data_IF_627985675675
#
_entry.id   IF_627985675675
#
_cell.length_a   1.000
_cell.length_b   1.000
_cell.length_c   1.000
_cell.angle_alpha   90.00
_cell.angle_beta   90.00
_cell.angle_gamma   90.00
#
_symmetry.space_group_name_H-M   'P 1'
#
loop_
_entity.id
_entity.type
_entity.pdbx_description
1 polymer ?
#
# COMPACT_ATOMS: atom_id res chain seq x y z
N UNK A 1 -0.84 -2.79 81.26
CA UNK A 1 -0.94 -1.91 79.89
C UNK A 1 -0.11 -1.30 78.65
N UNK A 2 0.70 -2.65 78.15
CA UNK A 2 1.78 -1.94 77.23
C UNK A 2 2.06 -3.21 76.09
N UNK A 3 0.96 -4.62 76.49
CA UNK A 3 0.84 -5.60 75.34
C UNK A 3 -0.32 -6.32 74.52
N UNK A 4 -1.32 -5.10 74.41
CA UNK A 4 -2.38 -5.05 73.90
C UNK A 4 -2.41 -4.36 72.62
N UNK A 5 -1.54 -3.17 72.29
CA UNK A 5 -1.37 -2.35 71.07
C UNK A 5 -0.62 -2.97 69.92
N UNK A 6 0.09 -4.50 70.53
CA UNK A 6 0.71 -4.74 69.16
C UNK A 6 -0.04 -6.06 67.69
N UNK A 7 -1.42 -5.92 68.32
CA UNK A 7 -2.26 -6.97 67.66
C UNK A 7 -2.77 -6.00 66.70
N UNK A 8 -3.10 -5.40 66.50
CA UNK A 8 -4.32 -4.37 65.64
C UNK A 8 -3.69 -4.05 64.13
N UNK A 9 -1.94 -4.23 64.73
CA UNK A 9 -1.24 -3.29 63.29
C UNK A 9 -1.27 -4.48 62.18
N UNK A 10 -1.09 -5.65 62.71
CA UNK A 10 -0.56 -6.79 61.62
C UNK A 10 -1.61 -7.61 61.10
N UNK A 11 -2.72 -7.06 60.76
CA UNK A 11 -4.10 -7.11 59.58
C UNK A 11 -4.83 -6.40 58.53
N UNK A 12 -4.06 -5.47 58.35
CA UNK A 12 -4.20 -4.02 57.76
C UNK A 12 -3.57 -4.12 56.58
N UNK A 13 -2.33 -5.17 55.92
CA UNK A 13 -1.28 -4.91 55.30
C UNK A 13 -1.61 -6.34 54.26
N UNK A 14 -2.60 -6.82 54.71
CA UNK A 14 -2.84 -8.33 53.45
C UNK A 14 -3.71 -8.32 52.84
N UNK A 15 -4.64 -7.06 52.67
CA UNK A 15 -5.54 -6.94 51.80
C UNK A 15 -5.81 -5.73 50.32
N UNK A 16 -3.95 -5.80 50.00
CA UNK A 16 -3.45 -4.57 49.32
C UNK A 16 -2.75 -5.47 48.17
N UNK A 17 -2.81 -6.73 47.81
CA UNK A 17 -1.85 -7.51 47.42
C UNK A 17 -2.55 -8.16 46.08
N UNK A 18 -3.98 -7.98 45.84
CA UNK A 18 -4.76 -8.30 44.36
C UNK A 18 -5.23 -7.81 43.43
N UNK A 19 -4.15 -6.43 43.26
CA UNK A 19 -4.87 -5.48 41.70
C UNK A 19 -3.99 -6.81 41.05
N UNK A 20 -5.24 -7.87 40.45
CA UNK A 20 -4.32 -8.65 39.34
C UNK A 20 -3.76 -7.42 38.34
N UNK A 21 -2.93 -7.61 37.84
CA UNK A 21 -1.93 -7.06 36.72
C UNK A 21 -2.68 -7.97 35.48
N UNK A 22 -4.24 -7.67 35.51
CA UNK A 22 -4.81 -7.82 34.08
C UNK A 22 -3.65 -6.77 33.00
N UNK A 23 -2.78 -7.30 32.79
CA UNK A 23 -2.32 -7.06 31.24
C UNK A 23 -2.76 -7.30 30.56
N UNK A 24 -3.96 -6.18 30.00
CA UNK A 24 -4.29 -6.02 28.64
C UNK A 24 -3.39 -5.71 28.25
N UNK A 25 -2.88 -6.68 27.28
CA UNK A 25 -1.79 -6.76 26.10
C UNK A 25 -2.86 -6.65 25.43
N UNK A 26 -2.77 -5.07 24.92
CA UNK A 26 -3.75 -4.50 23.89
C UNK A 26 -3.12 -5.45 22.60
N UNK A 27 -4.43 -6.47 22.38
CA UNK A 27 -4.56 -6.99 21.41
C UNK A 27 -4.22 -5.96 19.68
N UNK A 28 -2.70 -6.11 19.15
CA UNK A 28 -2.54 -4.72 17.82
C UNK A 28 -3.92 -5.61 17.36
N UNK A 29 -4.82 -4.88 16.92
CA UNK A 29 -6.04 -5.55 16.00
C UNK A 29 -6.95 -4.48 15.77
N UNK A 30 -7.65 -4.76 14.34
CA UNK A 30 -8.91 -3.49 14.46
C UNK A 30 -10.28 -4.30 14.79
N UNK A 31 -11.03 -3.37 16.06
CA UNK A 31 -11.85 -4.21 16.64
C UNK A 31 -13.19 -4.12 15.89
N UNK A 32 -14.31 -4.55 16.43
CA UNK A 32 -15.17 -4.60 15.96
C UNK A 32 -16.20 -3.80 16.68
N UNK A 33 -15.97 -2.32 16.74
CA UNK A 33 -16.20 -1.53 17.22
C UNK A 33 -17.09 -0.17 16.83
N UNK A 34 -17.85 0.19 16.54
CA UNK A 34 -18.69 1.37 15.76
C UNK A 34 -17.56 2.76 16.01
N UNK A 35 -17.15 3.41 15.33
CA UNK A 35 -16.77 4.62 15.50
C UNK A 35 -14.86 4.66 15.27
N UNK A 36 -15.10 3.26 15.70
CA UNK A 36 -12.92 3.02 15.47
C UNK A 36 -12.13 3.95 14.42
N UNK A 37 -11.46 4.30 14.75
CA UNK A 37 -10.68 5.00 13.38
C UNK A 37 -9.84 3.97 13.08
N UNK A 38 -9.92 3.43 11.53
CA UNK A 38 -8.84 2.70 10.63
C UNK A 38 -7.67 3.51 10.37
N UNK A 39 -6.63 3.07 10.41
CA UNK A 39 -5.60 4.09 9.95
C UNK A 39 -4.97 3.17 8.42
N UNK A 40 -4.88 3.77 7.58
CA UNK A 40 -4.76 3.15 5.99
C UNK A 40 -3.26 4.18 5.68
N UNK A 41 -2.58 2.96 5.78
CA UNK A 41 -1.17 3.24 4.86
C UNK A 41 -0.94 3.30 3.41
N UNK A 42 -0.75 4.74 2.79
CA UNK A 42 -0.56 5.06 1.78
C UNK A 42 0.96 5.58 1.34
N UNK A 43 0.92 5.35 -0.09
CA UNK A 43 2.30 6.51 -0.64
C UNK A 43 1.67 7.42 -1.35
N UNK A 44 2.17 8.51 -1.81
CA UNK A 44 1.40 9.12 -2.73
C UNK A 44 1.52 8.69 -4.32
N UNK A 45 0.47 7.96 -4.78
CA UNK A 45 0.55 6.71 -6.00
C UNK A 45 -1.17 7.51 -6.54
N UNK A 46 -0.85 8.37 -7.68
CA UNK A 46 -2.22 8.73 -8.85
C UNK A 46 -2.38 7.65 -9.75
N UNK A 47 -3.34 7.28 -9.81
CA UNK A 47 -4.96 7.94 -9.26
C UNK A 47 -5.26 7.19 -8.30
N UNK A 48 -4.58 6.53 -7.27
CA UNK A 48 -5.05 5.69 -6.43
C UNK A 48 -4.64 6.72 -5.10
N UNK A 49 -3.90 6.72 -4.95
CA UNK A 49 -4.23 7.62 -3.22
C UNK A 49 -3.21 9.38 -4.11
N UNK A 50 -3.60 10.12 -4.21
CA UNK A 50 -3.50 11.41 -4.27
C UNK A 50 -3.79 13.07 -4.18
N UNK A 51 -3.51 13.93 -3.89
CA UNK A 51 -3.88 15.35 -3.98
C UNK A 51 -3.96 15.98 -5.67
N UNK A 52 -5.24 16.10 -5.31
CA UNK A 52 -5.58 16.55 -6.75
C UNK A 52 -6.49 18.76 -6.18
N UNK A 53 -6.19 19.47 -6.54
CA UNK A 53 -6.74 21.19 -6.38
C UNK A 53 -6.95 20.96 -4.43
N UNK A 54 -6.11 20.21 -3.90
CA UNK A 54 -5.71 20.34 -2.38
C UNK A 54 -6.40 19.34 -1.54
N UNK A 55 -7.63 18.75 -1.87
CA UNK A 55 -8.19 17.51 -1.63
C UNK A 55 -7.42 16.13 -2.08
N UNK A 56 -7.72 15.52 -1.02
CA UNK A 56 -7.00 14.00 -0.68
C UNK A 56 -8.18 13.41 -1.61
N UNK A 57 -7.68 12.50 -2.82
CA UNK A 57 -8.51 12.09 -4.03
C UNK A 57 -7.78 10.45 -4.67
N UNK A 58 -8.96 9.90 -5.06
CA UNK A 58 -7.87 8.81 -5.91
C UNK A 58 -9.00 7.05 -5.95
N UNK A 59 -8.58 6.44 -6.45
CA UNK A 59 -9.48 5.36 -6.39
C UNK A 59 -9.52 4.18 -5.29
N UNK A 60 -8.58 4.23 -4.66
CA UNK A 60 -7.77 3.57 -3.48
C UNK A 60 -8.69 4.33 -2.43
N UNK A 61 -8.82 5.61 -2.44
CA UNK A 61 -9.21 6.47 -1.44
C UNK A 61 -10.62 6.56 -1.16
N UNK A 62 -10.91 6.99 -2.29
CA UNK A 62 -12.87 6.44 -1.96
C UNK A 62 -13.19 5.13 -1.69
N UNK A 63 -12.74 4.35 -2.54
CA UNK A 63 -13.02 2.92 -2.06
C UNK A 63 -12.63 2.49 -0.44
N UNK A 64 -11.75 2.60 0.25
CA UNK A 64 -11.31 2.86 1.55
C UNK A 64 -12.60 3.77 2.17
N UNK A 65 -12.93 5.15 1.55
CA UNK A 65 -14.13 6.28 2.56
C UNK A 65 -15.10 5.47 2.70
N UNK A 66 -15.85 4.46 1.40
CA UNK A 66 -16.85 4.25 1.38
C UNK A 66 -16.77 3.21 2.09
N UNK A 67 -15.82 2.07 2.15
CA UNK A 67 -15.85 0.88 2.74
C UNK A 67 -15.80 1.27 4.53
N UNK A 68 -15.36 2.00 5.01
CA UNK A 68 -14.99 2.97 6.10
C UNK A 68 -16.58 3.27 6.74
N UNK A 69 -17.17 4.07 5.87
CA UNK A 69 -18.81 4.46 6.47
C UNK A 69 -19.60 2.99 6.06
N UNK A 70 -19.58 2.40 5.32
CA UNK A 70 -20.42 0.91 5.69
C UNK A 70 -20.24 0.63 6.43
N UNK A 71 -18.87 0.51 7.14
CA UNK A 71 -18.88 -0.79 7.87
C UNK A 71 -19.23 0.26 9.10
N UNK A 72 -19.19 1.62 9.25
CA UNK A 72 -19.79 2.33 10.82
C UNK A 72 -17.82 2.58 11.27
N UNK A 73 -17.14 2.45 10.71
CA UNK A 73 -15.83 3.11 11.18
C UNK A 73 -15.07 4.38 10.67
N UNK A 74 -14.51 4.71 11.46
CA UNK A 74 -13.44 6.54 10.95
C UNK A 74 -12.72 5.82 10.14
N UNK A 75 -12.10 6.83 9.64
CA UNK A 75 -10.54 6.73 8.77
C UNK A 75 -9.84 7.87 9.10
N UNK A 76 -8.30 7.26 8.44
CA UNK A 76 -6.95 8.24 8.88
C UNK A 76 -6.24 7.85 7.47
N UNK A 77 -5.75 8.51 6.92
CA UNK A 77 -4.75 8.23 5.60
C UNK A 77 -3.65 8.31 6.98
N UNK A 78 -2.63 7.59 6.39
CA UNK A 78 -1.33 7.68 7.00
C UNK A 78 -0.23 7.52 6.06
N UNK A 79 0.55 8.81 5.75
CA UNK A 79 1.72 8.78 4.63
C UNK A 79 2.99 7.56 4.71
N UNK A 80 3.37 6.98 4.53
CA UNK A 80 4.29 6.11 4.34
C UNK A 80 5.51 7.03 3.80
N UNK A 81 6.68 7.51 4.48
CA UNK A 81 7.90 7.95 3.73
C UNK A 81 9.05 7.06 3.18
N UNK A 82 8.29 5.36 2.95
CA UNK A 82 9.14 4.32 2.65
C UNK A 82 8.00 3.26 2.10
N UNK A 83 7.64 2.77 0.87
CA UNK A 83 6.72 1.15 1.23
C UNK A 83 7.74 0.36 1.60
N UNK A 84 8.81 -0.16 1.67
CA UNK A 84 9.19 -1.41 1.41
C UNK A 84 8.51 -1.53 3.68
N UNK A 85 8.58 -0.21 3.86
CA UNK A 85 8.42 -0.51 5.66
C UNK A 85 6.56 -0.85 5.96
N UNK A 86 6.15 -1.02 5.09
CA UNK A 86 4.75 -1.08 5.23
C UNK A 86 3.98 -2.34 6.14
N UNK A 87 4.84 -3.76 5.87
CA UNK A 87 4.40 -4.62 6.44
C UNK A 87 5.01 -4.44 8.22
N UNK A 88 6.16 -3.75 8.43
CA UNK A 88 6.45 -2.97 9.78
C UNK A 88 5.18 -2.28 10.08
N UNK A 89 5.21 -1.42 9.47
CA UNK A 89 4.32 0.16 10.13
C UNK A 89 3.24 -0.63 10.71
N UNK A 90 2.52 -2.17 9.57
CA UNK A 90 1.31 -2.56 9.83
C UNK A 90 1.54 -3.67 11.30
N UNK A 91 2.77 -4.23 11.38
CA UNK A 91 2.94 -4.84 12.58
C UNK A 91 2.67 -3.96 13.85
N UNK A 92 3.58 -3.22 14.18
CA UNK A 92 3.91 -1.87 14.78
C UNK A 92 2.34 -1.24 15.27
N UNK A 93 1.10 -1.39 14.33
CA UNK A 93 -0.02 -1.08 14.69
C UNK A 93 0.24 0.42 14.13
N UNK A 94 0.85 1.29 13.70
CA UNK A 94 1.31 2.68 13.12
C UNK A 94 0.12 2.67 11.93
N UNK A 95 -0.13 1.51 11.37
CA UNK A 95 -1.12 1.76 10.56
C UNK A 95 -2.16 0.59 10.74
N UNK A 96 -3.55 0.01 9.80
CA UNK A 96 -4.18 -1.00 10.60
C UNK A 96 -4.75 -1.50 8.98
N UNK A 97 -4.54 -0.56 8.29
CA UNK A 97 -4.68 -1.14 6.82
C UNK A 97 -3.27 -0.70 5.77
N UNK A 98 -2.85 -1.89 4.99
CA UNK A 98 -1.84 -1.24 3.54
C UNK A 98 -3.05 -1.12 2.41
N UNK A 99 -3.14 -0.05 1.83
CA UNK A 99 -4.07 0.07 0.89
C UNK A 99 -3.75 1.33 -0.14
N UNK A 100 -2.93 1.08 -0.99
CA UNK A 100 -1.96 1.53 -2.26
C UNK A 100 -2.04 0.66 -3.62
N UNK A 101 -2.88 0.15 -4.02
CA UNK A 101 -2.50 -0.52 -5.21
C UNK A 101 -1.56 -1.36 -5.12
N UNK A 102 -1.62 -2.37 -3.82
CA UNK A 102 -0.61 -2.76 -3.41
C UNK A 102 -0.95 -4.73 -4.11
N UNK A 103 0.07 -4.94 -5.18
CA UNK A 103 0.20 -5.92 -5.69
C UNK A 103 0.12 -7.41 -4.68
N UNK A 104 -0.45 -8.33 -4.85
CA UNK A 104 -0.84 -9.46 -4.40
C UNK A 104 0.60 -10.48 -4.70
N UNK A 105 1.74 -10.68 -3.91
CA UNK A 105 2.87 -11.34 -3.85
C UNK A 105 2.03 -12.47 -2.91
N UNK A 106 2.98 -14.21 -3.28
CA UNK A 106 3.33 -14.92 -2.53
C UNK A 106 4.18 -14.95 -1.51
N UNK A 107 4.68 -13.83 -1.20
CA UNK A 107 5.67 -13.66 0.03
C UNK A 107 4.87 -12.63 1.15
N UNK A 108 4.16 -11.90 0.64
CA UNK A 108 3.09 -10.79 1.19
C UNK A 108 2.43 -12.15 1.95
N UNK A 109 1.64 -12.72 1.53
CA UNK A 109 0.62 -13.46 2.29
C UNK A 109 1.40 -14.62 3.21
N UNK A 110 2.45 -14.99 3.00
CA UNK A 110 2.98 -15.56 4.18
C UNK A 110 3.47 -14.44 5.43
N UNK A 111 3.43 -13.33 5.45
CA UNK A 111 3.20 -12.19 6.51
C UNK A 111 2.18 -11.38 7.28
N UNK A 112 1.43 -11.06 6.32
CA UNK A 112 0.19 -10.70 6.46
C UNK A 112 -1.35 -11.08 5.58
N UNK A 113 -2.41 -10.86 5.95
CA UNK A 113 -3.76 -11.09 5.73
C UNK A 113 -3.91 -9.90 4.20
N UNK A 114 -4.20 -10.74 3.18
CA UNK A 114 -4.55 -10.11 2.29
C UNK A 114 -6.13 -10.42 1.32
N UNK A 115 -6.80 -9.21 1.21
CA UNK A 115 -7.91 -9.47 0.93
C UNK A 115 -8.31 -9.93 -0.55
N UNK A 116 -9.32 -10.30 -1.15
CA UNK A 116 -9.54 -10.59 -2.31
C UNK A 116 -9.37 -9.65 -3.69
N UNK A 117 -8.77 -9.77 -4.78
CA UNK A 117 -7.85 -9.06 -5.69
C UNK A 117 -9.17 -8.19 -5.74
N UNK A 118 -9.23 -6.86 -5.90
CA UNK A 118 -10.00 -5.63 -6.21
C UNK A 118 -10.17 -5.19 -7.45
N UNK A 119 -8.57 -4.92 -8.29
CA UNK A 119 -7.98 -4.46 -9.67
C UNK A 119 -7.39 -5.53 -9.93
N UNK A 120 -7.19 -5.33 -11.28
CA UNK A 120 -6.03 -5.79 -11.75
C UNK A 120 -5.03 -5.21 -12.88
N UNK A 121 -3.81 -5.52 -12.10
CA UNK A 121 -2.78 -4.71 -13.16
C UNK A 121 -1.75 -4.92 -13.55
N UNK A 122 -0.35 -4.48 -14.23
CA UNK A 122 0.67 -4.66 -14.56
C UNK A 122 1.93 -3.94 -14.60
N UNK A 123 2.58 -4.50 -14.12
CA UNK A 123 4.33 -3.53 -14.74
C UNK A 123 4.76 -3.10 -16.04
N UNK A 124 4.85 -1.87 -16.26
CA UNK A 124 5.03 -1.20 -17.53
C UNK A 124 6.46 -0.49 -17.48
N UNK A 125 7.22 -0.41 -18.40
CA UNK A 125 8.18 0.51 -18.89
C UNK A 125 8.22 1.82 -19.19
N UNK A 126 8.56 2.56 -18.48
CA UNK A 126 8.36 4.24 -18.85
C UNK A 126 9.62 4.77 -18.62
N UNK A 127 9.66 5.90 -20.09
CA UNK A 127 10.85 6.70 -20.46
C UNK A 127 10.50 7.18 -21.58
N UNK A 128 11.08 7.89 -22.43
CA UNK A 128 10.94 8.70 -23.37
C UNK A 128 11.04 7.61 -24.74
N UNK A 129 10.55 8.08 -25.66
CA UNK A 129 10.00 6.93 -26.74
C UNK A 129 11.19 6.82 -27.44
N UNK A 130 12.56 7.63 -27.09
CA UNK A 130 13.81 7.14 -27.55
C UNK A 130 14.70 5.94 -26.70
N UNK A 131 14.36 5.90 -25.47
CA UNK A 131 14.88 4.98 -24.61
C UNK A 131 13.99 3.94 -24.83
N UNK A 132 12.58 4.09 -24.81
CA UNK A 132 12.16 2.86 -25.00
C UNK A 132 12.00 2.06 -26.18
N UNK A 133 12.39 2.41 -27.41
CA UNK A 133 12.60 2.14 -28.62
C UNK A 133 13.71 0.89 -28.78
N UNK A 134 14.53 0.86 -27.28
CA UNK A 134 15.80 -0.13 -27.21
C UNK A 134 15.18 -1.31 -26.95
N UNK A 135 14.17 -1.37 -26.10
CA UNK A 135 13.66 -2.25 -25.01
C UNK A 135 12.39 -3.10 -25.30
N UNK A 136 12.09 -4.48 -25.96
CA UNK A 136 11.14 -5.22 -26.78
C UNK A 136 10.46 -6.18 -25.78
N UNK A 137 11.37 -6.53 -24.68
CA UNK A 137 11.06 -7.41 -23.93
C UNK A 137 11.67 -7.06 -22.73
N UNK A 138 11.57 -8.24 -21.45
CA UNK A 138 12.18 -8.02 -20.33
C UNK A 138 13.57 -8.18 -20.26
N UNK A 139 13.70 -9.04 -21.04
CA UNK A 139 15.15 -9.84 -21.44
C UNK A 139 16.50 -8.66 -21.92
N UNK A 140 15.68 -7.92 -22.38
CA UNK A 140 16.03 -7.02 -23.59
C UNK A 140 16.79 -5.48 -22.47
N UNK A 141 16.09 -5.85 -21.08
CA UNK A 141 16.59 -4.85 -19.87
C UNK A 141 17.94 -5.41 -19.84
N UNK A 142 18.55 -6.18 -19.85
CA UNK A 142 19.90 -7.03 -19.12
C UNK A 142 21.03 -5.46 -19.75
N UNK A 143 20.76 -4.80 -21.25
CA UNK A 143 21.63 -3.88 -21.11
C UNK A 143 21.16 -2.44 -20.81
N UNK A 144 20.23 -2.01 -20.10
CA UNK A 144 19.57 -1.00 -19.72
C UNK A 144 21.10 -0.29 -19.19
N UNK A 145 20.91 1.10 -19.46
CA UNK A 145 22.00 2.01 -18.56
C UNK A 145 21.76 2.10 -16.97
N UNK A 146 20.02 2.40 -16.99
CA UNK A 146 20.03 2.89 -15.81
C UNK A 146 18.35 2.54 -15.74
N UNK A 147 18.04 2.15 -14.25
CA UNK A 147 16.50 1.52 -14.09
C UNK A 147 16.20 1.96 -12.70
N UNK A 148 15.18 2.89 -12.22
CA UNK A 148 14.58 3.10 -11.39
C UNK A 148 12.77 2.26 -10.91
N UNK A 149 13.19 2.08 -9.74
CA UNK A 149 11.71 1.23 -9.07
C UNK A 149 11.55 1.61 -7.81
N UNK A 150 10.44 1.71 -7.26
CA UNK A 150 10.06 1.78 -6.07
C UNK A 150 10.64 0.52 -4.69
N UNK A 151 11.33 0.73 -4.19
CA UNK A 151 11.95 -0.10 -2.98
C UNK A 151 10.80 -1.07 -2.26
N UNK A 152 10.77 -2.22 -2.07
CA UNK A 152 9.58 -2.80 -1.59
C UNK A 152 8.56 -3.25 -2.81
N UNK A 153 8.40 -2.80 -3.33
CA UNK A 153 7.25 -3.31 -4.68
C UNK A 153 7.62 -4.39 -5.24
N UNK A 154 6.26 -4.46 -6.39
CA UNK A 154 6.56 -5.92 -7.25
C UNK A 154 7.51 -5.48 -8.07
N UNK A 155 7.51 -3.80 -8.73
CA UNK A 155 8.79 -3.80 -9.55
C UNK A 155 10.04 -4.02 -8.79
N UNK A 156 10.42 -4.17 -7.71
CA UNK A 156 11.69 -3.90 -7.53
C UNK A 156 12.22 -6.01 -7.78
N UNK A 157 11.24 -6.86 -7.27
CA UNK A 157 11.43 -7.91 -7.35
C UNK A 157 11.69 -8.26 -8.73
N UNK A 158 11.04 -8.14 -9.89
CA UNK A 158 11.04 -8.28 -11.12
C UNK A 158 12.36 -7.27 -11.80
N UNK A 159 12.74 -6.29 -11.25
CA UNK A 159 14.05 -6.02 -11.84
C UNK A 159 15.34 -6.57 -11.35
N UNK A 160 15.00 -7.35 -9.93
CA UNK A 160 15.56 -8.11 -9.30
C UNK A 160 15.60 -9.72 -10.17
N UNK A 161 15.01 -10.00 -10.93
CA UNK A 161 15.07 -11.63 -11.49
C UNK A 161 15.66 -11.17 -12.55
N UNK A 162 15.67 -10.15 -13.55
CA UNK A 162 16.68 -9.99 -14.60
C UNK A 162 18.07 -10.20 -14.45
N UNK A 163 18.30 -10.57 -15.26
CA UNK A 163 19.95 -11.64 -15.75
C UNK A 163 20.76 -10.44 -16.33
N UNK A 164 21.49 -10.26 -16.06
CA UNK A 164 22.55 -9.16 -16.30
C UNK A 164 22.35 -7.51 -16.30
N UNK A 165 21.15 -7.50 -15.15
CA UNK A 165 20.98 -6.19 -14.35
C UNK A 165 22.02 -6.10 -13.10
N UNK A 166 22.91 -5.31 -13.27
CA UNK A 166 24.16 -5.14 -12.22
C UNK A 166 23.40 -4.09 -11.24
N UNK A 167 23.67 -3.82 -9.81
CA UNK A 167 23.30 -3.24 -8.49
C UNK A 167 23.79 -1.78 -9.22
N UNK A 168 24.84 -1.17 -10.11
CA UNK A 168 25.13 0.16 -10.57
C UNK A 168 24.02 0.48 -11.47
N UNK A 169 23.51 -0.19 -11.99
CA UNK A 169 22.10 0.30 -13.08
C UNK A 169 20.85 0.39 -11.96
N UNK A 170 20.29 0.17 -11.48
CA UNK A 170 19.51 0.46 -9.89
C UNK A 170 19.50 1.40 -9.45
N UNK A 171 18.16 2.08 -9.64
CA UNK A 171 18.02 3.55 -8.71
C UNK A 171 16.66 3.34 -7.82
N UNK A 172 16.93 2.41 -6.73
CA UNK A 172 15.82 2.39 -5.74
C UNK A 172 15.25 3.89 -5.38
N UNK A 173 14.05 3.60 -5.37
CA UNK A 173 13.56 5.06 -4.90
C UNK A 173 12.41 4.60 -4.15
N UNK A 174 11.88 5.82 -3.22
CA UNK A 174 11.12 5.74 -2.24
C UNK A 174 9.60 5.17 -2.49
N UNK A 175 9.29 5.80 -3.34
CA UNK A 175 7.85 5.60 -4.28
C UNK A 175 7.99 5.54 -5.49
N UNK A 176 6.54 5.08 -6.32
CA UNK A 176 6.72 5.14 -7.91
C UNK A 176 7.05 6.50 -8.43
N UNK A 177 6.25 7.73 -7.61
CA UNK A 177 5.99 8.76 -8.30
C UNK A 177 7.47 9.59 -8.20
N UNK A 178 9.10 9.01 -7.25
CA UNK A 178 10.02 9.03 -6.87
C UNK A 178 10.74 8.44 -8.30
N UNK A 179 10.74 7.32 -8.76
CA UNK A 179 10.91 6.46 -9.72
C UNK A 179 10.66 6.72 -10.83
N UNK A 180 9.39 7.53 -11.15
CA UNK A 180 9.01 8.47 -12.28
C UNK A 180 9.91 9.75 -12.16
N UNK A 181 10.19 10.52 -11.23
CA UNK A 181 10.83 11.79 -11.22
C UNK A 181 12.47 11.24 -11.82
N UNK A 182 13.12 10.20 -12.00
CA UNK A 182 14.42 10.24 -12.30
C UNK A 182 14.59 9.66 -13.41
N UNK A 183 13.43 9.38 -13.80
CA UNK A 183 13.20 9.34 -15.28
C UNK A 183 13.20 11.03 -15.88
N UNK A 184 11.58 11.46 -15.24
CA UNK A 184 11.70 12.57 -16.08
C UNK A 184 12.96 13.71 -16.08
N UNK A 185 14.17 13.55 -15.07
CA UNK A 185 15.38 14.32 -14.49
C UNK A 185 16.33 14.16 -15.69
N UNK A 186 16.39 13.05 -16.37
CA UNK A 186 17.09 12.23 -17.22
C UNK A 186 17.91 11.47 -16.16
N UNK A 187 18.43 11.18 -14.63
CA UNK A 187 18.72 10.16 -13.47
C UNK A 187 18.99 9.00 -14.18
N UNK A 188 17.62 8.77 -14.21
CA UNK A 188 17.17 6.90 -14.77
C UNK A 188 16.56 7.07 -16.55
N UNK A 189 17.37 5.71 -17.15
CA UNK A 189 17.36 6.13 -18.33
C UNK A 189 15.64 5.41 -18.35
N UNK A 190 15.37 4.53 -17.61
CA UNK A 190 13.50 4.13 -18.00
C UNK A 190 13.49 3.79 -16.01
N UNK A 191 12.37 3.39 -15.73
CA UNK A 191 11.49 3.20 -14.67
C UNK A 191 11.06 2.07 -14.80
N UNK A 192 10.41 1.35 -13.41
CA UNK A 192 9.17 0.13 -14.14
C UNK A 192 8.56 0.79 -12.77
N UNK A 193 7.15 0.53 -13.52
CA UNK A 193 6.05 0.94 -12.67
C UNK A 193 5.07 0.66 -12.87
N UNK A 194 4.10 0.95 -11.96
CA UNK A 194 2.41 0.41 -12.28
C UNK A 194 1.67 0.79 -13.45
N UNK A 195 1.28 0.19 -14.52
CA UNK A 195 0.21 0.60 -15.50
C UNK A 195 -0.59 1.69 -14.87
N UNK A 196 -1.33 1.75 -14.15
CA UNK A 196 -2.42 2.52 -13.60
C UNK A 196 -1.56 3.78 -13.17
N UNK A 197 -0.60 3.97 -12.78
CA UNK A 197 0.80 4.90 -12.99
C UNK A 197 0.60 5.54 -14.07
N UNK A 198 1.98 5.23 -14.54
CA UNK A 198 1.99 5.20 -15.96
C UNK A 198 0.91 5.51 -16.79
N UNK A 199 0.00 5.65 -16.91
CA UNK A 199 -1.48 5.58 -17.62
C UNK A 199 -2.11 7.08 -17.15
N UNK A 200 -2.05 7.51 -15.74
CA UNK A 200 -2.50 8.67 -15.27
C UNK A 200 -1.34 9.74 -15.30
N UNK A 201 0.06 9.53 -15.12
CA UNK A 201 1.71 10.46 -15.10
C UNK A 201 1.98 11.00 -16.32
N UNK A 202 1.90 9.84 -17.32
CA UNK A 202 2.73 10.52 -18.25
C UNK A 202 1.95 10.54 -20.06
N UNK A 203 2.86 10.79 -20.86
CA UNK A 203 1.99 12.08 -22.35
C UNK A 203 1.55 13.10 -22.08
N UNK A 204 1.11 13.57 -22.76
CA UNK A 204 0.61 14.69 -23.62
C UNK A 204 -0.78 15.29 -22.35
N UNK A 205 -0.46 16.78 -21.71
CA UNK A 205 -1.26 16.88 -20.40
C UNK A 205 -1.18 16.73 -19.42
N UNK A 206 0.29 15.90 -18.98
CA UNK A 206 0.64 15.34 -17.69
C UNK A 206 1.85 16.50 -17.44
N UNK A 207 2.10 16.26 -16.41
CA UNK A 207 3.70 16.77 -15.97
C UNK A 207 5.16 16.16 -16.41
N UNK A 208 4.56 15.00 -17.49
CA UNK A 208 5.38 14.13 -17.88
C UNK A 208 5.44 13.83 -19.46
N UNK A 209 5.05 15.19 -20.40
CA UNK A 209 4.39 14.64 -21.77
C UNK A 209 5.75 14.21 -22.59
N UNK A 210 6.64 14.45 -22.34
CA UNK A 210 7.93 13.61 -23.19
C UNK A 210 7.53 12.34 -22.16
N UNK A 211 7.51 12.02 -21.69
CA UNK A 211 7.89 10.23 -21.07
C UNK A 211 5.98 9.24 -21.37
N UNK A 212 6.53 8.25 -21.71
CA UNK A 212 5.71 7.19 -22.22
C UNK A 212 5.50 6.36 -21.54
N UNK A 213 5.15 4.75 -21.71
CA UNK A 213 4.87 3.78 -21.23
C UNK A 213 5.16 2.61 -22.38
N UNK A 214 5.59 1.57 -21.79
CA UNK A 214 5.65 0.62 -22.67
C UNK A 214 5.34 -0.77 -22.03
N UNK A 215 4.22 -2.10 -22.57
CA UNK A 215 4.55 -3.35 -22.36
C UNK A 215 5.61 -4.23 -22.80
N UNK A 216 6.03 -4.60 -22.19
CA UNK A 216 7.18 -5.48 -22.70
C UNK A 216 7.46 -6.97 -22.23
N UNK A 217 6.22 -7.02 -21.56
CA UNK A 217 5.89 -8.90 -21.16
C UNK A 217 5.82 -9.05 -19.87
N UNK A 218 5.50 -8.07 -18.99
CA UNK A 218 5.57 -8.05 -17.74
C UNK A 218 4.47 -9.03 -17.41
N UNK A 219 4.31 -10.11 -16.59
CA UNK A 219 2.78 -10.07 -15.99
C UNK A 219 2.04 -10.09 -15.37
N UNK A 220 0.73 -10.09 -15.85
CA UNK A 220 -0.62 -9.05 -15.20
C UNK A 220 -0.39 -9.87 -13.61
N UNK A 221 -0.63 -8.83 -12.67
CA UNK A 221 -0.90 -8.92 -11.11
C UNK A 221 -2.19 -8.13 -10.56
N UNK A 222 -2.49 -8.16 -9.35
CA UNK A 222 -3.55 -8.30 -8.80
C UNK A 222 -3.57 -7.02 -7.67
N UNK A 223 -4.42 -6.36 -7.57
CA UNK A 223 -4.29 -5.71 -6.27
C UNK A 223 -5.11 -6.20 -4.88
N UNK A 224 -4.93 -5.98 -3.87
CA UNK A 224 -5.26 -6.18 -2.67
C UNK A 224 -5.21 -5.39 -1.13
N UNK A 225 -5.73 -5.81 -0.62
CA UNK A 225 -5.44 -4.62 0.64
C UNK A 225 -4.98 -5.63 1.83
N UNK A 226 -3.92 -4.91 2.37
CA UNK A 226 -3.24 -5.60 3.38
C UNK A 226 -3.34 -5.62 5.42
N UNK A 227 -3.59 -6.58 5.79
CA UNK A 227 -4.07 -6.22 7.45
C UNK A 227 -3.11 -7.43 8.27
N UNK A 228 -3.27 -7.52 9.38
CA UNK A 228 -2.54 -7.84 10.11
C UNK A 228 -3.41 -9.69 10.23
N UNK A 229 -2.38 -10.71 10.62
CA UNK A 229 -3.22 -11.81 10.55
C UNK A 229 -3.85 -12.06 11.95
N UNK A 230 -4.02 -11.08 12.64
CA UNK A 230 -4.90 -10.93 13.58
C UNK A 230 -6.24 -10.47 13.22
N UNK A 231 -6.52 -9.80 11.97
CA UNK A 231 -7.45 -9.21 12.09
C UNK A 231 -8.42 -9.67 11.03
N UNK A 232 -8.41 -11.40 11.17
CA UNK A 232 -9.09 -12.09 10.12
C UNK A 232 -10.66 -11.64 9.98
N UNK A 233 -11.15 -11.45 11.20
CA UNK A 233 -12.58 -10.88 11.24
C UNK A 233 -12.96 -9.74 10.61
N UNK A 234 -11.95 -8.90 10.53
CA UNK A 234 -12.17 -7.52 9.60
C UNK A 234 -12.15 -7.93 8.31
N UNK A 235 -11.11 -8.66 7.91
CA UNK A 235 -11.21 -9.35 6.49
C UNK A 235 -12.09 -10.03 5.47
N UNK A 236 -12.97 -10.61 6.68
CA UNK A 236 -14.39 -10.81 6.33
C UNK A 236 -14.63 -10.19 5.98
N UNK A 237 -15.11 -9.13 6.89
CA UNK A 237 -16.30 -8.35 6.08
C UNK A 237 -15.65 -7.33 5.19
N UNK A 238 -14.37 -7.51 5.02
CA UNK A 238 -14.35 -6.25 4.19
C UNK A 238 -14.04 -7.15 3.00
N UNK A 239 -13.92 -8.51 2.42
CA UNK A 239 -14.28 -9.55 1.25
C UNK A 239 -15.74 -9.41 0.96
N UNK A 240 -16.56 -9.57 1.61
CA UNK A 240 -18.09 -9.17 1.82
C UNK A 240 -18.30 -8.29 1.19
N UNK A 241 -17.75 -7.03 1.65
CA UNK A 241 -17.74 -5.60 0.78
C UNK A 241 -17.27 -5.29 -0.81
N UNK A 242 -16.24 -6.13 -0.61
CA UNK A 242 -15.21 -6.23 -2.16
C UNK A 242 -16.15 -7.16 -3.02
N UNK A 243 -16.78 -8.25 -2.66
CA UNK A 243 -17.69 -8.56 -3.35
C UNK A 243 -18.89 -7.97 -3.36
N UNK A 244 -19.84 -7.28 -2.99
CA UNK A 244 -20.81 -6.73 -3.01
C UNK A 244 -20.41 -5.27 -4.15
N UNK A 245 -19.54 -4.49 -3.59
CA UNK A 245 -19.39 -3.65 -4.71
C UNK A 245 -18.73 -4.02 -6.24
N UNK A 246 -18.55 -4.90 -6.29
CA UNK A 246 -18.38 -5.63 -7.77
C UNK A 246 -19.51 -6.07 -8.16
N UNK A 247 -20.60 -6.23 -7.33
CA UNK A 247 -21.54 -6.71 -8.32
C UNK A 247 -22.70 -5.74 -8.12
N UNK A 248 -22.85 -4.43 -7.81
CA UNK A 248 -23.91 -3.63 -7.51
C UNK A 248 -23.13 -2.37 -8.40
N UNK A 249 -21.58 -2.60 -9.13
CA UNK A 249 -20.96 -1.62 -10.05
C UNK A 249 -20.63 -0.54 -9.43
N UNK A 250 -19.98 -0.58 -8.11
CA UNK A 250 -19.77 0.41 -7.30
C UNK A 250 -17.93 1.03 -8.11
N UNK A 251 -17.20 -0.20 -8.45
CA UNK A 251 -16.50 -0.24 -8.11
C UNK A 251 -15.55 0.15 -9.21
N UNK A 252 -16.50 -0.59 -10.18
CA UNK A 252 -16.66 -0.26 -12.17
C UNK A 252 -16.96 1.85 -12.11
N UNK A 253 -17.85 2.44 -11.51
CA UNK A 253 -18.06 3.35 -11.35
C UNK A 253 -16.55 4.36 -11.10
N UNK A 254 -15.98 3.56 -9.95
CA UNK A 254 -14.70 4.43 -9.54
C UNK A 254 -13.56 4.08 -10.76
N UNK A 255 -13.73 2.79 -11.13
CA UNK A 255 -12.76 2.72 -12.70
C UNK A 255 -13.55 3.80 -13.57
N UNK A 256 -14.02 4.13 -14.03
CA UNK A 256 -14.47 4.85 -14.91
C UNK A 256 -14.29 6.45 -15.02
N UNK A 257 -14.43 6.45 -13.19
CA UNK A 257 -14.07 8.05 -12.67
C UNK A 257 -12.05 8.01 -12.89
N UNK A 258 -11.56 7.48 -12.42
CA UNK A 258 -10.00 7.47 -12.69
C UNK A 258 -9.20 7.23 -13.71
N UNK A 259 -10.04 6.06 -14.18
CA UNK A 259 -9.05 5.63 -15.47
C UNK A 259 -9.42 5.85 -17.14
N UNK A 260 -10.98 6.12 -16.74
CA UNK A 260 -11.54 6.62 -18.32
C UNK A 260 -11.27 8.17 -18.42
N UNK A 261 -10.79 8.99 -19.64
CA UNK A 261 -10.98 10.58 -20.10
C UNK A 261 -12.29 10.38 -20.96
N UNK A 262 -13.43 11.56 -20.39
CA UNK A 262 -14.14 11.54 -21.43
C UNK A 262 -13.53 12.05 -22.54
N UNK A 263 -13.43 11.40 -23.81
CA UNK A 263 -12.82 12.38 -25.07
C UNK A 263 -13.49 13.76 -25.52
#
# INVERSE_FOLDING_TARGET
MKKLLAAICSLAVLACGALAFAGCGDTIGIPDEEGYTIKIGYTEYAPMNYYEGGKFVGYDTEFAIKLCEDLGYNYEFVLLNNWATKVVDLEAGTIDLIWNGMTITDELKESILISDPYMTNQQVLVGTAENLAKYDSVESLANVGSIAYETGSAAEALVGEIEGITTDQQIPSQSQSRALMEVGSGTAEVAVIDYTMALSMTGEGTSYADITYKDIGFAQEQYGIGARKSDSAFMEKLNEKIAEYKENGYLDELYQKYFVTEE
#
